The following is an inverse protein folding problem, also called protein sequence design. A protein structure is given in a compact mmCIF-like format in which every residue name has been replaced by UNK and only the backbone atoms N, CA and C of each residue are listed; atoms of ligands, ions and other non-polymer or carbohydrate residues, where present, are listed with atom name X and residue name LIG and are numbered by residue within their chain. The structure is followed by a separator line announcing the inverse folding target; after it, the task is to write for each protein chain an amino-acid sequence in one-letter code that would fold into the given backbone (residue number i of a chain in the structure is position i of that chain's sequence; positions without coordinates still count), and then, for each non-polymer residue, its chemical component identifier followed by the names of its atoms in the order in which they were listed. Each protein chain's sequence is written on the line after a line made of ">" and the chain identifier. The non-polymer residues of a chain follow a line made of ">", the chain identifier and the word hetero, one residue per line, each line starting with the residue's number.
data_IF_586326112080
#
_entry.id   IF_586326112080
#
_cell.length_a   1.000
_cell.length_b   1.000
_cell.length_c   1.000
_cell.angle_alpha   90.00
_cell.angle_beta   90.00
_cell.angle_gamma   90.00
#
_symmetry.space_group_name_H-M   'P 1'
#
loop_
_entity.id
_entity.type
_entity.pdbx_description
1 polymer ?
#
# COMPACT_ATOMS: atom_id res chain seq x y z
N UNK A 1 -32.26 5.12 -0.86
CA UNK A 1 -31.11 5.52 -0.66
C UNK A 1 -31.25 4.80 0.87
N UNK A 2 -30.75 3.44 0.92
CA UNK A 2 -30.29 2.99 2.75
C UNK A 2 -30.13 3.55 3.94
N UNK A 3 -30.22 3.78 5.00
CA UNK A 3 -30.03 4.46 6.18
C UNK A 3 -28.06 4.69 5.97
N UNK A 4 -27.51 3.14 5.91
CA UNK A 4 -26.14 3.32 6.01
C UNK A 4 -25.68 4.50 4.91
N UNK A 5 -26.21 4.33 3.77
CA UNK A 5 -25.91 5.37 2.45
C UNK A 5 -26.02 6.42 2.90
N UNK A 6 -26.97 7.24 3.14
CA UNK A 6 -27.24 8.38 3.67
C UNK A 6 -26.30 9.35 4.88
N UNK A 7 -25.80 8.43 6.11
CA UNK A 7 -25.42 8.55 7.23
C UNK A 7 -23.52 8.57 6.41
N UNK A 8 -23.04 7.71 5.57
CA UNK A 8 -21.70 7.90 4.81
C UNK A 8 -21.84 9.35 4.32
N UNK A 9 -22.94 9.72 3.15
CA UNK A 9 -22.91 10.89 2.35
C UNK A 9 -23.10 12.09 3.58
N UNK A 10 -23.53 12.30 4.20
CA UNK A 10 -23.80 13.39 5.34
C UNK A 10 -22.50 13.97 6.15
N UNK A 11 -21.91 12.27 6.26
CA UNK A 11 -19.99 12.39 6.89
C UNK A 11 -19.88 12.98 5.84
N UNK A 12 -19.24 12.24 4.67
CA UNK A 12 -18.68 13.15 3.84
C UNK A 12 -18.66 14.53 3.56
N UNK A 13 -19.92 15.02 3.15
CA UNK A 13 -20.31 16.69 2.98
C UNK A 13 -19.64 17.34 4.26
N UNK A 14 -19.51 16.92 5.54
CA UNK A 14 -19.11 17.44 6.68
C UNK A 14 -18.04 17.51 6.78
N UNK A 15 -17.27 16.38 6.30
CA UNK A 15 -15.83 16.23 6.49
C UNK A 15 -15.23 17.14 5.17
N UNK A 16 -15.81 17.40 3.73
CA UNK A 16 -15.38 18.47 2.92
C UNK A 16 -15.23 20.12 3.47
N UNK A 17 -15.80 20.24 4.40
CA UNK A 17 -15.76 21.41 4.81
C UNK A 17 -15.28 21.81 6.24
N UNK A 18 -15.18 20.36 6.95
CA UNK A 18 -14.32 21.15 8.25
C UNK A 18 -13.05 19.72 8.71
N UNK A 19 -12.65 19.54 9.45
CA UNK A 19 -12.03 19.27 10.02
C UNK A 19 -12.04 17.84 11.01
N UNK A 20 -12.08 16.76 10.79
CA UNK A 20 -12.54 15.43 11.14
C UNK A 20 -12.66 15.38 13.19
N UNK A 21 -12.07 16.18 13.38
CA UNK A 21 -12.28 16.82 14.97
C UNK A 21 -13.41 17.28 14.88
N UNK A 22 -13.47 17.74 14.33
CA UNK A 22 -14.99 19.27 14.24
C UNK A 22 -15.99 18.81 14.11
N UNK A 23 -16.24 17.49 13.19
CA UNK A 23 -17.46 16.71 12.95
C UNK A 23 -18.04 15.72 14.13
N UNK A 24 -19.18 16.11 14.27
CA UNK A 24 -19.45 15.41 15.42
C UNK A 24 -20.62 14.24 14.95
N UNK A 25 -21.23 13.29 15.69
CA UNK A 25 -21.69 12.22 15.52
C UNK A 25 -23.49 12.63 15.44
N UNK A 26 -23.40 13.44 16.17
CA UNK A 26 -24.78 14.59 16.33
C UNK A 26 -24.77 14.82 14.97
N UNK A 27 -24.03 15.83 15.01
CA UNK A 27 -24.43 16.63 13.60
C UNK A 27 -24.30 15.78 12.24
N UNK A 28 -23.89 14.56 12.25
CA UNK A 28 -23.97 13.62 11.10
C UNK A 28 -25.34 12.92 10.97
N UNK A 29 -26.09 12.91 12.30
CA UNK A 29 -27.27 11.92 12.29
C UNK A 29 -28.35 13.40 12.32
N UNK A 30 -27.82 14.60 12.60
CA UNK A 30 -28.89 15.62 12.11
C UNK A 30 -28.72 15.79 10.33
N UNK A 31 -27.74 15.81 9.72
CA UNK A 31 -27.88 15.75 8.87
C UNK A 31 -28.24 14.99 7.99
N UNK A 32 -28.02 13.64 8.23
CA UNK A 32 -28.56 12.49 8.09
C UNK A 32 -29.80 11.76 7.86
N UNK A 33 -31.04 12.73 8.70
CA UNK A 33 -32.01 12.90 9.09
C UNK A 33 -32.41 11.12 9.92
N UNK A 34 -31.64 10.94 10.44
CA UNK A 34 -31.14 9.58 11.57
C UNK A 34 -30.87 9.93 12.82
N UNK A 35 -31.43 8.29 13.53
CA UNK A 35 -31.11 8.81 15.07
C UNK A 35 -29.78 8.12 15.41
N UNK A 36 -29.16 8.37 16.32
CA UNK A 36 -28.30 8.33 17.17
C UNK A 36 -27.65 7.24 17.23
N UNK A 37 -28.92 6.01 17.71
CA UNK A 37 -28.84 4.88 18.13
C UNK A 37 -28.87 3.83 16.62
N UNK A 38 -29.30 4.32 15.70
CA UNK A 38 -28.82 3.71 14.07
C UNK A 38 -27.54 3.92 14.01
N UNK A 39 -26.87 5.49 14.15
CA UNK A 39 -25.79 5.32 13.50
C UNK A 39 -24.59 4.37 14.54
N UNK A 40 -24.84 3.98 15.62
CA UNK A 40 -23.67 3.76 16.56
C UNK A 40 -24.08 2.23 16.34
N UNK A 41 -25.32 1.45 15.54
CA UNK A 41 -25.39 -0.04 15.62
C UNK A 41 -24.81 -0.23 14.53
N UNK A 42 -24.98 0.57 13.21
CA UNK A 42 -24.02 0.63 11.89
C UNK A 42 -22.97 0.35 11.79
N UNK A 43 -22.43 1.66 12.41
CA UNK A 43 -20.31 2.03 12.70
C UNK A 43 -19.77 2.03 14.04
N UNK A 44 -20.39 1.41 14.96
CA UNK A 44 -20.11 0.94 15.95
C UNK A 44 -19.80 2.29 16.99
N UNK A 45 -19.00 3.49 16.25
CA UNK A 45 -18.54 4.52 17.35
C UNK A 45 -18.17 5.94 15.94
N UNK A 46 -17.67 6.86 16.53
CA UNK A 46 -16.82 7.89 15.32
C UNK A 46 -15.60 7.43 14.65
N UNK A 47 -15.16 6.68 15.25
CA UNK A 47 -13.83 6.24 14.48
C UNK A 47 -13.91 5.38 13.09
N UNK A 48 -15.04 4.22 13.35
CA UNK A 48 -15.51 3.24 12.75
C UNK A 48 -16.60 3.77 11.81
N UNK A 49 -17.50 5.04 11.67
CA UNK A 49 -18.14 6.05 11.30
C UNK A 49 -16.74 6.64 9.78
N UNK A 50 -16.03 7.57 10.66
CA UNK A 50 -14.69 7.88 9.60
C UNK A 50 -14.05 6.56 8.63
N UNK A 51 -14.19 5.35 9.05
CA UNK A 51 -13.32 4.63 8.60
C UNK A 51 -13.87 4.04 7.49
N UNK A 52 -15.25 4.14 7.55
CA UNK A 52 -16.39 3.59 7.10
C UNK A 52 -16.19 5.34 5.47
N UNK A 53 -16.28 6.25 6.10
CA UNK A 53 -16.12 7.24 4.79
C UNK A 53 -14.90 7.22 4.05
N UNK A 54 -13.92 6.67 4.62
CA UNK A 54 -12.75 6.75 3.78
C UNK A 54 -12.66 5.28 2.93
N UNK A 55 -13.05 4.49 3.61
CA UNK A 55 -13.27 3.12 2.91
C UNK A 55 -14.29 3.50 1.25
N UNK A 56 -15.01 3.77 1.76
CA UNK A 56 -15.95 4.61 0.70
C UNK A 56 -15.57 5.65 -0.36
N UNK A 57 -14.73 6.73 -0.10
CA UNK A 57 -14.01 7.68 -1.08
C UNK A 57 -13.07 6.77 -1.46
N UNK A 58 -12.03 5.93 -0.94
CA UNK A 58 -10.99 4.99 -1.47
C UNK A 58 -11.45 4.23 -2.44
N UNK A 59 -12.83 3.77 -2.11
CA UNK A 59 -13.30 2.32 -3.10
C UNK A 59 -13.04 2.67 -4.99
N UNK A 60 -13.17 3.89 -5.15
CA UNK A 60 -13.01 3.94 -6.56
C UNK A 60 -11.60 4.32 -6.87
N UNK A 61 -10.41 4.65 -5.96
CA UNK A 61 -9.12 4.52 -6.32
C UNK A 61 -8.42 3.33 -6.46
N UNK A 62 -9.29 2.49 -5.33
CA UNK A 62 -8.59 1.23 -5.40
C UNK A 62 -9.33 0.35 -6.42
N UNK A 63 -10.70 0.37 -6.91
CA UNK A 63 -10.92 0.01 -8.47
C UNK A 63 -10.52 0.22 -9.22
N UNK A 64 -9.72 1.44 -9.85
CA UNK A 64 -8.97 1.63 -10.71
C UNK A 64 -7.80 0.30 -10.39
N UNK A 65 -7.15 0.33 -9.47
CA UNK A 65 -5.97 0.01 -9.04
C UNK A 65 -5.89 -1.72 -9.23
N UNK A 66 -7.23 -2.44 -8.85
CA UNK A 66 -7.70 -3.69 -9.09
C UNK A 66 -7.83 -4.19 -11.21
N UNK A 67 -8.22 -2.90 -11.46
CA UNK A 67 -8.32 -3.12 -12.78
C UNK A 67 -7.32 -3.01 -14.00
N UNK A 68 -6.15 -2.61 -13.12
CA UNK A 68 -5.12 -2.00 -14.06
C UNK A 68 -3.86 -3.30 -14.06
N UNK A 69 -4.54 -4.15 -15.66
CA UNK A 69 -3.55 -5.54 -15.81
C UNK A 69 -2.42 -4.84 -15.38
N UNK A 70 -1.56 -6.23 -14.72
CA UNK A 70 0.01 -6.25 -14.87
C UNK A 70 0.70 -5.68 -15.86
N UNK A 71 1.62 -5.28 -16.35
CA UNK A 71 2.49 -4.75 -17.59
C UNK A 71 3.78 -5.86 -18.04
N UNK A 72 4.43 -5.50 -18.77
CA UNK A 72 5.87 -6.51 -19.48
C UNK A 72 6.42 -6.11 -18.13
N UNK A 73 6.87 -4.83 -17.88
CA UNK A 73 7.86 -4.57 -16.85
C UNK A 73 6.96 -3.81 -15.04
N UNK A 74 7.49 -5.24 -14.25
CA UNK A 74 6.62 -4.50 -12.95
C UNK A 74 7.61 -3.48 -12.28
N UNK A 75 8.85 -2.74 -12.89
CA UNK A 75 8.92 -1.24 -12.27
C UNK A 75 8.29 -0.06 -13.07
N UNK A 76 8.20 -0.46 -13.96
CA UNK A 76 7.38 0.62 -14.93
C UNK A 76 5.79 0.32 -14.01
N UNK A 77 5.40 -0.80 -13.71
CA UNK A 77 4.09 -0.60 -12.59
C UNK A 77 3.73 -0.28 -11.27
N UNK A 78 5.13 0.18 -10.93
CA UNK A 78 5.31 0.80 -9.65
C UNK A 78 5.46 1.73 -9.94
N UNK A 79 6.25 2.29 -10.40
CA UNK A 79 6.27 3.83 -11.00
C UNK A 79 4.80 4.48 -10.80
N UNK A 80 3.92 3.78 -12.44
CA UNK A 80 2.19 4.25 -12.49
C UNK A 80 1.81 3.98 -11.29
N UNK A 81 1.95 3.31 -10.12
CA UNK A 81 1.33 2.71 -9.33
C UNK A 81 1.47 4.00 -8.11
N UNK A 82 2.55 4.63 -8.11
CA UNK A 82 3.17 5.91 -7.00
C UNK A 82 2.16 6.87 -7.67
N UNK A 83 2.11 7.29 -9.25
CA UNK A 83 1.63 8.57 -10.10
C UNK A 83 0.59 8.15 -10.08
N UNK A 84 -0.41 7.26 -10.14
CA UNK A 84 -1.63 7.13 -9.22
C UNK A 84 -2.33 7.69 -8.23
N UNK A 85 -1.44 6.81 -7.33
CA UNK A 85 -0.95 7.76 -5.56
C UNK A 85 -1.29 8.79 -4.98
N UNK A 86 -0.69 9.73 -5.97
CA UNK A 86 0.11 11.05 -5.72
C UNK A 86 -0.93 11.83 -6.49
N UNK A 87 -2.14 11.51 -7.95
CA UNK A 87 -2.62 12.13 -7.92
C UNK A 87 -4.14 12.04 -7.87
N UNK A 88 -4.32 10.99 -7.17
CA UNK A 88 -5.58 10.45 -6.10
C UNK A 88 -5.29 11.66 -4.74
N UNK A 89 -4.06 11.67 -4.09
CA UNK A 89 -4.16 12.54 -3.28
C UNK A 89 -4.31 13.95 -3.46
N UNK A 90 -4.26 14.70 -4.46
CA UNK A 90 -3.94 15.74 -5.20
C UNK A 90 -5.35 16.15 -5.47
N UNK A 91 -5.73 15.36 -5.78
CA UNK A 91 -7.41 15.22 -6.66
C UNK A 91 -8.54 15.01 -5.33
N UNK A 92 -8.34 14.21 -3.87
CA UNK A 92 -8.96 14.61 -2.97
C UNK A 92 -8.64 14.44 -1.64
N UNK A 93 -7.78 15.85 -1.58
CA UNK A 93 -7.06 16.56 -0.71
C UNK A 93 -7.35 16.19 0.89
N UNK A 94 -8.91 16.33 1.28
CA UNK A 94 -9.65 15.83 2.46
C UNK A 94 -9.99 14.86 3.01
N UNK A 95 -10.31 13.83 1.92
CA UNK A 95 -10.45 12.10 2.06
C UNK A 95 -9.04 11.99 2.48
N UNK A 96 -8.00 12.03 1.65
CA UNK A 96 -6.56 11.64 1.67
C UNK A 96 -6.57 11.99 3.05
N UNK A 97 -6.43 13.31 3.58
CA UNK A 97 -5.97 14.02 4.69
C UNK A 97 -6.50 12.86 6.24
N UNK A 98 -8.06 12.68 5.75
CA UNK A 98 -8.42 11.80 6.90
C UNK A 98 -8.21 10.17 6.92
N UNK A 99 -8.00 9.76 5.61
CA UNK A 99 -7.44 8.44 5.90
C UNK A 99 -6.19 8.57 6.82
N UNK A 100 -4.71 9.23 7.01
CA UNK A 100 -3.82 9.34 7.95
C UNK A 100 -4.42 10.46 9.04
N UNK A 101 -5.56 10.55 9.59
CA UNK A 101 -5.70 11.61 11.06
C UNK A 101 -5.87 10.09 12.12
N UNK A 102 -5.04 11.17 13.08
CA UNK A 102 -5.07 10.21 14.56
C UNK A 102 -6.41 10.45 15.08
N UNK A 103 -7.21 10.36 14.28
CA UNK A 103 -8.85 10.10 14.82
C UNK A 103 -9.36 8.57 14.56
N UNK A 104 -8.35 8.31 13.15
CA UNK A 104 -8.89 6.67 13.19
C UNK A 104 -7.99 5.70 13.68
N UNK A 105 -8.44 5.49 15.11
CA UNK A 105 -7.88 4.64 15.95
C UNK A 105 -7.70 2.67 15.12
N UNK A 106 -7.82 2.38 14.18
CA UNK A 106 -7.78 1.41 13.46
C UNK A 106 -7.94 1.61 11.63
N UNK A 107 -6.60 1.10 11.11
CA UNK A 107 -6.21 1.39 9.78
C UNK A 107 -7.53 1.09 8.87
N UNK A 108 -8.39 1.82 7.98
CA UNK A 108 -8.89 1.77 6.77
C UNK A 108 -8.86 0.11 5.89
N UNK A 109 -9.71 -0.60 5.40
CA UNK A 109 -9.46 -1.62 4.51
C UNK A 109 -9.07 -1.11 3.46
N UNK A 110 -9.04 0.21 3.07
CA UNK A 110 -8.35 0.55 1.99
C UNK A 110 -6.88 0.30 1.82
N UNK A 111 -6.42 1.05 3.21
CA UNK A 111 -5.05 0.82 3.35
C UNK A 111 -4.53 -0.27 3.26
N UNK A 112 -4.84 -1.46 3.78
CA UNK A 112 -4.12 -2.69 4.25
C UNK A 112 -4.52 -3.23 2.12
N UNK A 113 -5.60 -2.89 1.66
CA UNK A 113 -6.06 -3.59 -0.02
C UNK A 113 -4.40 -2.80 -0.56
N UNK A 114 -4.44 -1.23 -0.06
CA UNK A 114 -3.32 -0.86 -1.06
C UNK A 114 -1.93 -1.32 -0.77
N UNK A 115 -1.76 -1.71 0.61
CA UNK A 115 -0.35 -2.35 0.69
C UNK A 115 -0.07 -3.83 0.35
N UNK A 116 -1.93 -4.66 -0.08
CA UNK A 116 -1.31 -5.44 -0.58
C UNK A 116 -1.33 -5.77 -2.21
N UNK A 117 -2.03 -4.56 -3.07
CA UNK A 117 -1.63 -5.08 -4.25
C UNK A 117 -0.11 -3.80 -4.48
N UNK A 118 0.08 -3.42 -3.61
CA UNK A 118 1.71 -2.52 -4.20
C UNK A 118 2.47 -3.89 -3.95
N UNK A 119 2.38 -4.72 -2.73
CA UNK A 119 2.98 -6.34 -2.38
C UNK A 119 3.14 -6.83 -3.43
N UNK A 120 1.87 -7.03 -4.50
CA UNK A 120 2.34 -7.81 -5.32
C UNK A 120 2.92 -7.76 -6.56
N UNK A 121 3.21 -6.28 -6.79
CA UNK A 121 4.11 -5.72 -7.71
C UNK A 121 5.22 -6.16 -7.43
N UNK A 122 5.63 -5.91 -5.73
CA UNK A 122 6.76 -5.98 -5.76
C UNK A 122 7.22 -7.69 -5.24
N UNK A 123 6.47 -8.55 -5.42
CA UNK A 123 6.52 -9.76 -5.85
C UNK A 123 7.09 -10.24 -7.09
N UNK A 124 6.43 -9.47 -7.63
CA UNK A 124 6.58 -9.34 -9.18
C UNK A 124 8.08 -8.93 -9.88
N UNK A 125 8.58 -8.26 -9.28
CA UNK A 125 10.16 -7.34 -8.98
C UNK A 125 10.86 -8.27 -8.59
N UNK A 126 10.49 -8.91 -7.51
CA UNK A 126 11.66 -10.14 -7.01
C UNK A 126 11.64 -11.54 -8.10
N UNK A 127 10.68 -11.69 -8.01
CA UNK A 127 10.61 -12.87 -9.27
C UNK A 127 11.10 -12.84 -10.51
N UNK A 128 10.94 -11.30 -10.98
CA UNK A 128 12.56 -11.12 -11.75
C UNK A 128 13.32 -10.47 -12.04
N UNK A 129 13.95 -11.17 -10.78
CA UNK A 129 15.05 -10.76 -9.74
C UNK A 129 15.76 -9.02 -10.00
N UNK A 130 14.86 -8.16 -9.59
CA UNK A 130 14.84 -6.81 -9.69
C UNK A 130 15.30 -6.20 -8.60
N UNK A 131 14.49 -6.56 -7.26
CA UNK A 131 14.78 -6.35 -6.12
C UNK A 131 15.86 -6.49 -5.19
N UNK A 132 16.84 -5.73 -4.73
CA UNK A 132 17.86 -5.56 -3.67
C UNK A 132 17.72 -5.88 -2.38
N UNK A 133 16.23 -5.56 -1.79
CA UNK A 133 15.79 -6.48 -0.90
C UNK A 133 14.46 -6.87 -0.73
N UNK A 134 14.25 -7.50 0.33
CA UNK A 134 12.93 -8.57 0.40
C UNK A 134 11.40 -7.67 -0.02
N UNK A 135 10.71 -8.34 -0.43
CA UNK A 135 9.34 -7.50 -0.83
C UNK A 135 8.59 -6.75 -0.30
N UNK A 136 8.62 -7.72 1.23
CA UNK A 136 7.83 -6.52 2.58
C UNK A 136 8.65 -5.50 2.75
N UNK A 137 9.50 -5.34 2.80
CA UNK A 137 10.49 -4.20 2.93
C UNK A 137 10.46 -3.33 1.85
N UNK A 138 10.69 -3.52 0.72
CA UNK A 138 10.03 -2.50 -0.38
C UNK A 138 9.00 -2.32 -0.14
N UNK A 139 8.01 -2.93 0.17
CA UNK A 139 6.85 -2.08 0.02
C UNK A 139 6.29 -1.41 1.27
N UNK A 140 6.99 -1.43 2.80
CA UNK A 140 6.85 -0.50 3.51
C UNK A 140 7.72 0.66 3.08
N UNK A 141 8.81 0.74 2.81
CA UNK A 141 9.37 1.64 2.32
C UNK A 141 9.30 2.24 1.14
N UNK A 142 8.76 2.06 -0.03
CA UNK A 142 7.28 2.31 -1.30
C UNK A 142 6.41 2.90 -0.41
N UNK A 143 5.48 2.33 0.23
CA UNK A 143 4.82 3.23 0.83
C UNK A 143 4.44 4.40 1.86
N UNK A 144 5.72 3.74 2.89
CA UNK A 144 6.12 4.94 3.25
C UNK A 144 6.48 6.49 2.92
N UNK A 145 7.27 6.36 1.76
CA UNK A 145 7.87 7.75 0.89
C UNK A 145 7.22 8.24 0.11
N UNK A 146 5.81 7.33 -0.57
CA UNK A 146 4.99 7.59 -1.81
C UNK A 146 4.12 8.60 -0.27
N UNK A 147 3.25 8.20 1.13
CA UNK A 147 2.27 8.85 1.45
C UNK A 147 3.30 9.99 2.04
N UNK A 148 4.07 9.71 2.50
CA UNK A 148 4.79 10.86 3.24
C UNK A 148 5.26 12.10 1.76
N UNK A 149 5.67 11.98 1.27
CA UNK A 149 5.39 12.74 -0.14
C UNK A 149 4.23 13.24 -0.48
N UNK A 150 3.05 12.89 -0.46
CA UNK A 150 1.74 13.13 -0.67
C UNK A 150 1.07 13.84 0.37
N UNK A 151 1.21 13.74 2.16
CA UNK A 151 0.38 14.13 3.01
C UNK A 151 1.72 15.66 3.28
N UNK A 152 2.91 16.02 2.81
CA UNK A 152 4.06 16.81 2.92
C UNK A 152 3.71 17.88 1.45
N UNK A 153 2.91 17.32 0.38
CA UNK A 153 2.82 18.44 -0.68
C UNK A 153 1.55 18.58 -0.16
N UNK A 154 0.36 17.99 0.66
CA UNK A 154 -0.67 18.66 0.95
C UNK A 154 -0.74 19.38 2.04
N UNK A 155 -0.10 19.33 3.04
CA UNK A 155 0.33 20.30 4.16
C UNK A 155 1.08 21.00 4.44
N UNK A 156 1.76 21.47 3.22
CA UNK A 156 2.91 22.38 3.56
C UNK A 156 3.27 22.53 2.07
N UNK A 157 2.10 22.75 1.03
CA UNK A 157 2.68 23.48 0.06
C UNK A 157 3.73 24.49 -0.81
N UNK A 158 3.70 25.69 0.14
CA UNK A 158 5.02 26.10 0.16
C UNK A 158 5.94 25.66 0.49
N UNK A 159 6.49 25.11 1.24
CA UNK A 159 7.65 24.00 1.44
C UNK A 159 7.75 23.17 0.23
N UNK A 160 6.79 22.74 -0.64
CA UNK A 160 7.25 21.66 -2.15
C UNK A 160 6.64 22.87 -3.02
N UNK A 161 7.13 23.58 -3.86
CA UNK A 161 6.93 24.46 -4.91
C UNK A 161 7.03 23.77 -6.41
N UNK A 162 7.94 22.64 -6.03
CA UNK A 162 8.67 22.29 -6.78
C UNK A 162 7.74 21.26 -8.12
N UNK A 163 7.02 21.29 -9.13
CA UNK A 163 6.12 20.10 -9.57
C UNK A 163 6.53 18.99 -9.74
N UNK A 164 7.92 18.71 -10.14
CA UNK A 164 8.73 17.59 -10.18
C UNK A 164 9.29 16.59 -8.77
N UNK A 165 9.25 17.23 -7.35
CA UNK A 165 9.40 16.76 -6.23
C UNK A 165 9.37 15.36 -6.07
N UNK A 166 7.40 15.04 -6.71
CA UNK A 166 6.81 13.38 -6.57
C UNK A 166 7.37 12.47 -7.25
N UNK A 167 7.84 13.14 -8.61
CA UNK A 167 8.45 12.11 -9.92
C UNK A 167 9.80 11.92 -9.05
N UNK A 168 10.87 12.93 -8.57
CA UNK A 168 11.80 12.60 -8.46
C UNK A 168 12.49 11.85 -7.13
N UNK A 169 11.33 12.00 -6.31
CA UNK A 169 11.20 11.53 -5.01
C UNK A 169 10.92 9.59 -4.86
N UNK A 170 9.71 9.40 -6.31
CA UNK A 170 9.85 8.36 -6.95
C UNK A 170 10.57 7.30 -7.51
N UNK A 171 11.49 8.38 -8.40
CA UNK A 171 12.55 7.61 -8.89
C UNK A 171 13.81 7.22 -7.88
N UNK A 172 13.42 8.13 -7.18
CA UNK A 172 15.21 8.11 -6.16
C UNK A 172 15.25 6.34 -5.43
N UNK A 173 13.77 6.36 -4.81
CA UNK A 173 13.15 5.23 -4.05
C UNK A 173 13.30 4.09 -4.85
N UNK A 174 12.77 4.15 -5.95
CA UNK A 174 12.39 2.92 -6.34
C UNK A 174 13.72 2.39 -7.02
N UNK A 175 14.51 3.26 -7.72
CA UNK A 175 15.95 3.18 -8.00
C UNK A 175 16.55 2.48 -6.97
N UNK A 176 16.87 2.77 -5.73
CA UNK A 176 17.33 2.53 -4.61
C UNK A 176 17.19 0.98 -4.58
N UNK A 177 15.96 0.86 -4.72
CA UNK A 177 14.97 -0.77 -4.63
C UNK A 177 15.19 -1.49 -5.92
N UNK A 178 16.04 -1.39 -6.71
CA UNK A 178 15.73 -2.33 -8.09
C UNK A 178 16.99 -1.95 -8.39
N UNK A 179 17.01 -3.07 -9.60
CA UNK A 179 18.02 -3.08 -10.41
C UNK A 179 17.70 -3.29 -11.80
N UNK A 180 19.02 -2.92 -12.50
CA UNK A 180 18.51 -2.89 -14.30
C UNK A 180 17.86 -4.57 -14.26
N UNK A 181 17.09 -4.92 -15.54
CA UNK A 181 16.37 -6.10 -15.69
C UNK A 181 18.06 -6.52 -16.20
N UNK A 182 18.22 -7.98 -15.73
CA UNK A 182 19.36 -8.73 -16.34
C UNK A 182 18.74 -9.56 -17.24
N UNK A 183 19.76 -10.57 -18.09
CA UNK A 183 19.10 -11.51 -18.90
C UNK A 183 18.10 -12.06 -18.15
N UNK A 184 16.85 -12.89 -19.48
CA UNK A 184 16.04 -13.56 -18.54
C UNK A 184 16.10 -15.04 -18.89
N UNK A 185 16.32 -15.39 -17.39
CA UNK A 185 16.77 -17.07 -17.22
C UNK A 185 15.83 -17.80 -16.77
N UNK A 186 15.51 -18.25 -18.52
CA UNK A 186 15.03 -19.24 -18.93
C UNK A 186 14.91 -20.72 -17.35
N UNK A 187 15.82 -21.25 -17.25
CA UNK A 187 16.24 -21.53 -15.96
C UNK A 187 16.66 -21.01 -14.72
N UNK A 188 16.32 -20.57 -14.11
CA UNK A 188 16.46 -19.29 -12.86
C UNK A 188 16.16 -20.28 -11.94
N UNK A 189 15.16 -20.68 -11.26
CA UNK A 189 15.12 -22.11 -10.41
C UNK A 189 16.07 -23.02 -10.01
N UNK A 190 15.93 -23.58 -10.58
CA UNK A 190 17.19 -24.48 -10.71
C UNK A 190 18.70 -23.86 -10.50
N UNK A 191 19.05 -22.93 -10.82
CA UNK A 191 20.01 -22.02 -10.57
C UNK A 191 20.25 -21.44 -9.40
N UNK A 192 19.09 -21.03 -9.18
CA UNK A 192 18.76 -20.37 -7.97
C UNK A 192 18.83 -21.30 -6.89
N UNK A 193 18.60 -22.36 -6.67
CA UNK A 193 17.99 -23.23 -5.78
C UNK A 193 20.29 -23.79 -5.29
N UNK A 194 21.07 -23.85 -6.48
CA UNK A 194 21.92 -24.57 -6.73
C UNK A 194 22.67 -23.41 -5.86
N UNK A 195 22.70 -22.05 -6.39
CA UNK A 195 23.26 -21.15 -5.84
C UNK A 195 23.32 -21.07 -4.14
N UNK A 196 21.77 -21.65 -4.03
CA UNK A 196 21.84 -20.79 -2.66
C UNK A 196 22.31 -21.73 -1.97
N UNK A 197 22.08 -23.11 -2.35
CA UNK A 197 22.40 -24.47 -1.34
C UNK A 197 24.30 -24.05 -1.59
N UNK A 198 24.67 -23.69 -2.04
CA UNK A 198 26.41 -23.50 -2.52
C UNK A 198 26.81 -22.60 -1.81
N UNK A 199 25.88 -21.44 -1.26
CA UNK A 199 25.98 -20.11 -0.35
C UNK A 199 26.21 -20.75 1.66
N UNK A 200 24.57 -21.57 1.02
CA UNK A 200 24.85 -21.77 2.75
C UNK A 200 25.59 -23.19 3.39
N UNK A 201 26.57 -24.08 2.13
CA UNK A 201 27.27 -24.51 2.66
C UNK A 201 28.20 -24.02 3.52
N UNK A 202 28.96 -22.77 2.28
CA UNK A 202 30.19 -21.87 2.95
C UNK A 202 29.71 -21.02 4.13
N UNK A 203 28.66 -20.90 4.37
CA UNK A 203 28.19 -19.46 5.90
C UNK A 203 26.68 -20.13 6.21
N UNK A 204 27.23 -21.11 6.57
CA UNK A 204 25.86 -21.99 7.35
C UNK A 204 24.99 -21.01 8.52
N UNK A 205 24.07 -20.97 8.13
CA UNK A 205 23.02 -19.61 8.61
C UNK A 205 22.63 -20.22 10.64
N UNK A 206 22.77 -20.10 11.37
CA UNK A 206 22.60 -19.98 12.83
C UNK A 206 20.93 -20.01 13.18
N UNK A 207 20.46 -19.99 12.58
CA UNK A 207 18.82 -19.79 12.78
C UNK A 207 18.47 -21.56 12.10
N UNK A 208 18.63 -22.67 12.16
CA UNK A 208 18.23 -23.67 12.09
C UNK A 208 19.08 -24.44 12.23
N UNK A 209 18.24 -25.92 13.17
CA UNK A 209 18.91 -27.06 13.63
C UNK A 209 19.65 -27.53 12.88
N UNK A 210 20.56 -28.79 12.80
CA UNK A 210 21.15 -29.39 11.91
C UNK A 210 20.26 -30.51 11.00
N UNK A 211 18.92 -31.07 12.00
CA UNK A 211 18.15 -31.54 10.93
C UNK A 211 17.41 -31.07 9.98
N UNK A 212 16.68 -29.01 10.14
CA UNK A 212 16.35 -28.25 9.28
C UNK A 212 17.51 -28.02 7.88
N UNK A 213 18.71 -28.12 8.40
CA UNK A 213 19.88 -27.76 7.87
C UNK A 213 19.61 -28.68 6.42
N UNK A 214 19.90 -30.13 7.17
CA UNK A 214 19.76 -30.82 6.23
C UNK A 214 18.96 -31.22 5.17
N UNK A 215 17.58 -31.08 5.64
CA UNK A 215 16.33 -31.07 4.70
C UNK A 215 16.26 -29.88 3.87
N UNK A 216 16.30 -28.72 4.91
CA UNK A 216 17.09 -27.41 3.51
C UNK A 216 17.35 -27.96 2.35
N UNK A 217 18.70 -28.37 2.84
CA UNK A 217 19.81 -28.83 1.43
C UNK A 217 19.16 -30.02 0.67
N UNK A 218 18.78 -30.81 1.22
CA UNK A 218 17.54 -32.31 0.59
C UNK A 218 17.15 -31.34 -0.69
N UNK A 219 16.19 -30.47 -0.01
CA UNK A 219 15.22 -29.93 -1.34
C UNK A 219 15.45 -28.63 -2.47
N UNK A 220 16.80 -28.31 -1.74
CA UNK A 220 17.30 -27.09 -2.70
C UNK A 220 18.01 -28.08 -3.59
N UNK A 221 18.68 -29.27 -3.53
CA UNK A 221 19.79 -30.02 -4.30
C UNK A 221 18.39 -30.67 -5.35
N UNK A 222 17.34 -30.93 -5.24
CA UNK A 222 15.98 -31.41 -5.24
C UNK A 222 15.74 -30.40 -6.43
N UNK A 223 15.43 -29.43 -5.87
CA UNK A 223 14.91 -28.34 -6.69
C UNK A 223 16.10 -27.63 -8.16
N UNK A 224 16.92 -28.22 -7.77
CA UNK A 224 18.47 -28.33 -8.73
C UNK A 224 18.48 -28.86 -9.60
N UNK A 225 18.05 -30.01 -9.51
CA UNK A 225 17.55 -31.50 -10.37
C UNK A 225 18.91 -32.05 -9.85
N UNK A 226 19.46 -31.91 -8.65
CA UNK A 226 20.43 -33.26 -8.27
C UNK A 226 19.50 -33.95 -7.50
#
# INVERSE_FOLDING_TARGET
>A
MDAREKILEAAAELLATAPAAEVSTRAVCEAAGVGAPMLYRLFGDKAGLLAAVVDRGFEQYLASKRAARPGEDPVADLKSGWDNHMRFALEHPHHYRLMYSPELTVPPAAVSEAHALLHAILERCAAAGRLTVPPVLATQIIMSANVGAALSMLTRPEQYPDPGFSARSRDAVIDSLTRPAGPAQGDGVPVAAATLAARLRAEPHASFTPAESGLLQQWLETLAGN
#
